data_IF_179219433187
#
_entry.id   IF_179219433187
#
_cell.length_a   1.000
_cell.length_b   1.000
_cell.length_c   1.000
_cell.angle_alpha   90.00
_cell.angle_beta   90.00
_cell.angle_gamma   90.00
#
_symmetry.space_group_name_H-M   'P 1'
#
loop_
_entity.id
_entity.type
_entity.pdbx_description
1 polymer ?
#
# COMPACT_ATOMS: atom_id res chain seq x y z
N UNK A 1 73.10 -45.75 -20.85
CA UNK A 1 71.95 -45.69 -21.73
C UNK A 1 71.72 -43.96 -21.89
N UNK A 2 72.03 -43.08 -22.28
CA UNK A 2 71.63 -42.83 -23.52
C UNK A 2 70.66 -41.55 -23.61
N UNK A 3 70.99 -39.93 -24.09
CA UNK A 3 69.87 -39.48 -25.16
C UNK A 3 69.47 -38.10 -24.21
N UNK A 4 69.73 -36.90 -24.21
CA UNK A 4 69.61 -35.74 -24.93
C UNK A 4 68.03 -35.34 -25.53
N UNK A 5 67.80 -34.18 -25.57
CA UNK A 5 66.78 -33.38 -26.59
C UNK A 5 66.32 -32.66 -25.11
N UNK A 6 66.03 -31.48 -25.36
CA UNK A 6 65.21 -30.88 -27.08
C UNK A 6 63.90 -29.93 -25.67
N UNK A 7 63.74 -28.88 -25.29
CA UNK A 7 63.52 -27.74 -26.30
C UNK A 7 62.12 -27.76 -27.04
N UNK A 8 61.08 -27.27 -27.05
CA UNK A 8 60.48 -26.11 -28.22
C UNK A 8 59.16 -27.27 -28.34
N UNK A 9 58.24 -26.46 -27.80
CA UNK A 9 57.61 -25.60 -29.07
C UNK A 9 55.86 -26.23 -29.51
N UNK A 10 54.53 -25.58 -29.39
CA UNK A 10 53.82 -25.09 -30.23
C UNK A 10 52.85 -25.68 -30.54
N UNK A 11 51.41 -25.86 -29.53
CA UNK A 11 50.01 -26.21 -30.11
C UNK A 11 49.16 -24.34 -29.69
N UNK A 12 48.71 -23.76 -30.19
CA UNK A 12 47.94 -23.64 -31.24
C UNK A 12 46.55 -23.99 -31.05
N UNK A 13 45.90 -23.51 -30.56
CA UNK A 13 44.19 -22.98 -30.71
C UNK A 13 43.95 -21.71 -30.54
N UNK A 14 43.81 -20.93 -31.21
CA UNK A 14 42.38 -19.20 -30.86
C UNK A 14 41.62 -19.70 -30.89
N UNK A 15 40.40 -19.00 -29.35
CA UNK A 15 39.35 -18.72 -29.60
C UNK A 15 39.34 -17.69 -28.35
N UNK A 16 38.90 -16.42 -29.00
CA UNK A 16 38.02 -15.19 -28.73
C UNK A 16 37.11 -15.58 -27.79
N UNK A 17 37.23 -15.22 -26.55
CA UNK A 17 36.56 -15.08 -25.01
C UNK A 17 35.95 -14.03 -24.98
N UNK A 18 35.11 -13.60 -25.83
CA UNK A 18 34.18 -12.08 -25.95
C UNK A 18 34.00 -11.59 -24.60
N UNK A 19 34.33 -10.81 -23.89
CA UNK A 19 33.77 -9.83 -22.73
C UNK A 19 31.81 -9.56 -23.28
N UNK A 20 31.00 -10.25 -23.55
CA UNK A 20 30.31 -10.15 -23.51
C UNK A 20 28.85 -9.66 -22.32
N UNK A 21 28.90 -8.45 -21.75
CA UNK A 21 27.92 -7.82 -21.09
C UNK A 21 27.09 -7.38 -22.05
N UNK A 22 26.16 -8.34 -22.82
CA UNK A 22 25.26 -7.71 -23.32
C UNK A 22 24.32 -6.62 -22.87
N UNK A 23 24.72 -5.01 -24.10
CA UNK A 23 24.12 -4.09 -23.62
C UNK A 23 22.31 -3.72 -23.48
N UNK A 24 22.00 -4.75 -24.17
CA UNK A 24 20.32 -5.11 -24.24
C UNK A 24 19.54 -5.59 -23.01
N UNK A 25 20.20 -6.58 -22.28
CA UNK A 25 19.69 -7.57 -20.89
C UNK A 25 19.45 -6.54 -19.79
N UNK A 26 20.05 -5.64 -19.59
CA UNK A 26 20.03 -5.05 -18.22
C UNK A 26 19.07 -3.87 -18.61
N UNK A 27 18.53 -3.48 -19.87
CA UNK A 27 17.05 -2.52 -20.06
C UNK A 27 16.37 -3.13 -19.86
N UNK A 28 15.71 -4.55 -19.30
CA UNK A 28 14.37 -5.23 -19.80
C UNK A 28 14.29 -5.60 -18.57
N UNK A 29 14.66 -5.14 -17.47
CA UNK A 29 14.34 -5.67 -16.51
C UNK A 29 13.62 -4.43 -15.24
N UNK A 30 13.70 -3.41 -15.91
CA UNK A 30 12.86 -2.31 -15.02
C UNK A 30 11.55 -1.72 -15.70
N UNK A 31 11.00 -2.94 -16.73
CA UNK A 31 9.61 -2.27 -16.91
C UNK A 31 8.67 -3.07 -16.36
N UNK A 32 8.27 -4.43 -15.85
CA UNK A 32 7.59 -5.36 -15.26
C UNK A 32 7.57 -4.81 -13.79
N UNK A 33 7.28 -3.26 -13.29
CA UNK A 33 6.94 -3.08 -12.19
C UNK A 33 6.22 -1.91 -11.73
N UNK A 34 4.82 -1.81 -12.92
CA UNK A 34 3.94 -0.70 -13.32
C UNK A 34 2.18 -1.40 -12.80
N UNK A 35 2.07 -2.99 -12.47
CA UNK A 35 0.99 -2.81 -11.77
C UNK A 35 0.59 -1.94 -10.57
N UNK A 36 0.34 -0.94 -11.51
CA UNK A 36 -0.05 0.08 -10.23
C UNK A 36 -0.76 -0.01 -9.51
N UNK A 37 -0.72 -0.94 -8.67
CA UNK A 37 -1.15 -0.91 -7.25
C UNK A 37 -1.72 0.61 -6.79
N UNK A 38 -3.36 0.90 -6.35
CA UNK A 38 -3.60 2.29 -5.88
C UNK A 38 -3.03 2.14 -4.52
N UNK A 39 -2.19 3.23 -4.09
CA UNK A 39 -1.68 2.92 -3.11
C UNK A 39 -2.76 3.52 -1.75
N UNK A 40 -3.11 2.66 -0.92
CA UNK A 40 -3.89 2.84 0.04
C UNK A 40 -3.94 4.26 0.60
N UNK A 41 -2.94 4.49 0.52
CA UNK A 41 -2.96 6.31 1.55
C UNK A 41 -3.46 7.20 0.37
N UNK A 42 -3.45 7.04 -1.66
CA UNK A 42 -4.09 7.64 -1.96
C UNK A 42 -5.45 7.46 -2.49
N UNK A 43 -6.27 6.30 -1.82
CA UNK A 43 -7.20 5.89 -1.47
C UNK A 43 -7.73 6.54 -0.44
N UNK A 44 -7.70 6.32 0.67
CA UNK A 44 -7.83 6.97 1.57
C UNK A 44 -7.51 8.58 1.51
N UNK A 45 -6.80 9.27 0.16
CA UNK A 45 -6.95 10.72 0.84
C UNK A 45 -8.24 11.54 -0.80
N UNK A 46 -8.32 9.96 -1.22
CA UNK A 46 -9.75 10.66 -2.56
C UNK A 46 -10.68 9.92 -1.84
N UNK A 47 -11.26 8.81 -1.39
CA UNK A 47 -11.93 8.16 -1.00
C UNK A 47 -12.93 8.44 0.06
N UNK A 48 -12.01 8.47 1.10
CA UNK A 48 -12.30 8.61 2.55
C UNK A 48 -12.65 9.86 3.29
N UNK A 49 -13.19 9.93 3.81
CA UNK A 49 -13.54 11.55 4.58
C UNK A 49 -13.56 11.24 5.90
N UNK A 50 -12.63 11.94 6.84
CA UNK A 50 -12.70 11.98 8.19
C UNK A 50 -13.11 12.96 8.29
N UNK A 51 -14.24 12.92 9.74
CA UNK A 51 -14.69 13.59 10.81
C UNK A 51 -14.28 13.32 12.04
N UNK A 52 -13.98 14.38 12.66
CA UNK A 52 -14.22 14.71 14.50
C UNK A 52 -14.98 15.47 14.98
N UNK A 53 -15.68 15.23 15.76
CA UNK A 53 -16.79 15.63 16.50
C UNK A 53 -16.29 16.56 17.91
N UNK A 54 -15.06 16.24 17.90
CA UNK A 54 -14.66 17.12 19.13
C UNK A 54 -14.73 16.42 20.31
N UNK A 55 -15.28 15.32 20.67
CA UNK A 55 -15.59 14.49 21.49
C UNK A 55 -17.14 14.27 22.43
N UNK A 56 -17.92 14.69 21.46
CA UNK A 56 -19.19 15.36 21.98
C UNK A 56 -20.47 13.92 22.65
N UNK A 57 -19.26 12.86 21.46
CA UNK A 57 -20.45 11.54 21.82
C UNK A 57 -18.86 10.66 21.66
N UNK A 58 -19.57 9.38 22.72
CA UNK A 58 -18.21 8.36 22.00
C UNK A 58 -17.35 8.40 20.99
N UNK A 59 -18.42 7.86 20.34
CA UNK A 59 -17.82 7.83 18.65
C UNK A 59 -16.92 9.13 18.02
N UNK A 60 -16.05 9.56 18.90
CA UNK A 60 -15.53 10.86 18.32
C UNK A 60 -15.02 11.43 17.22
N UNK A 61 -14.69 10.10 16.60
CA UNK A 61 -13.81 9.89 15.17
C UNK A 61 -14.95 9.30 14.27
N UNK A 62 -15.34 9.52 12.58
CA UNK A 62 -15.98 8.84 11.69
C UNK A 62 -15.44 8.54 10.22
N UNK A 63 -15.16 7.64 10.13
CA UNK A 63 -14.23 7.36 8.45
C UNK A 63 -15.65 7.08 7.79
N UNK A 64 -16.13 7.90 6.83
CA UNK A 64 -16.91 7.60 5.64
C UNK A 64 -16.33 6.97 4.16
N UNK A 65 -16.39 5.81 4.13
CA UNK A 65 -15.88 5.08 2.68
C UNK A 65 -16.41 5.54 1.58
N UNK A 66 -16.17 6.15 1.10
CA UNK A 66 -16.64 7.09 -0.44
C UNK A 66 -16.80 5.88 -1.51
N UNK A 67 -16.58 4.83 -1.45
CA UNK A 67 -16.47 3.82 -2.60
C UNK A 67 -17.67 3.43 -2.98
N UNK A 68 -18.49 3.00 -2.38
CA UNK A 68 -20.04 2.83 -3.15
C UNK A 68 -21.03 3.24 -2.18
N UNK A 69 -22.13 4.18 -2.62
CA UNK A 69 -23.37 4.27 -1.76
C UNK A 69 -23.81 2.91 -1.23
N UNK A 70 -24.52 2.88 -0.16
CA UNK A 70 -25.42 1.42 0.03
C UNK A 70 -26.68 2.34 -0.25
N UNK A 71 -27.41 2.86 0.54
CA UNK A 71 -28.89 3.59 0.28
C UNK A 71 -28.95 4.90 0.54
N UNK A 72 -29.37 5.75 -0.13
CA UNK A 72 -30.59 7.21 -0.18
C UNK A 72 -28.73 8.07 0.12
N UNK A 73 -27.66 7.96 -0.70
CA UNK A 73 -26.09 8.44 0.16
C UNK A 73 -25.41 8.58 1.13
N UNK A 74 -26.79 6.92 1.93
CA UNK A 74 -25.26 6.36 2.81
C UNK A 74 -24.20 5.89 2.66
N UNK A 75 -22.94 5.58 2.94
CA UNK A 75 -22.17 5.08 2.55
C UNK A 75 -21.51 4.27 3.81
N UNK A 76 -21.07 3.02 3.69
CA UNK A 76 -20.09 2.58 4.89
C UNK A 76 -19.20 3.37 5.24
N UNK A 77 -19.12 3.05 6.91
CA UNK A 77 -18.74 3.82 7.73
C UNK A 77 -17.97 3.23 9.03
N UNK A 78 -16.90 3.95 9.66
CA UNK A 78 -16.60 3.67 11.05
C UNK A 78 -16.81 4.53 11.87
N UNK A 79 -17.30 4.31 12.93
CA UNK A 79 -17.71 5.00 14.23
C UNK A 79 -16.27 4.35 15.17
N UNK A 80 -15.83 5.41 16.05
CA UNK A 80 -14.59 4.88 16.77
C UNK A 80 -13.97 6.04 17.56
N UNK A 81 -13.83 5.54 18.76
CA UNK A 81 -12.93 6.53 19.68
C UNK A 81 -11.54 6.61 19.80
N UNK A 82 -10.07 6.99 20.45
CA UNK A 82 -9.37 7.12 20.17
C UNK A 82 -8.67 5.64 20.19
N UNK A 83 -9.58 4.55 20.66
CA UNK A 83 -8.58 3.16 21.09
C UNK A 83 -9.20 2.44 21.10
N UNK A 84 -9.63 2.31 19.23
CA UNK A 84 -10.89 1.28 18.93
C UNK A 84 -10.62 -0.45 19.19
N UNK A 85 -9.48 -0.82 19.70
CA UNK A 85 -9.08 -2.15 19.43
C UNK A 85 -9.14 -2.72 20.99
N UNK A 86 -9.51 -1.27 21.70
CA UNK A 86 -9.14 -1.95 23.12
C UNK A 86 -10.97 -2.38 23.64
N UNK A 87 -10.94 -3.36 24.40
CA UNK A 87 -11.95 -4.00 24.65
C UNK A 87 -13.89 -3.08 25.08
N UNK A 88 -12.96 -2.02 25.63
CA UNK A 88 -14.03 -1.01 26.34
C UNK A 88 -13.76 0.40 25.25
N UNK A 89 -13.39 0.42 24.16
CA UNK A 89 -13.17 1.02 22.68
C UNK A 89 -14.27 0.88 21.82
N UNK A 90 -14.25 1.82 20.90
CA UNK A 90 -15.10 1.86 20.00
C UNK A 90 -14.25 1.88 18.57
N UNK A 91 -15.00 1.06 17.76
CA UNK A 91 -14.24 0.78 16.65
C UNK A 91 -15.44 -0.25 15.65
N UNK A 92 -16.81 0.70 15.61
CA UNK A 92 -18.09 -0.12 15.08
C UNK A 92 -17.86 0.02 13.36
N UNK A 93 -18.36 -1.16 12.43
CA UNK A 93 -19.14 -0.47 11.06
C UNK A 93 -20.55 -0.08 11.35
N UNK A 94 -20.74 1.02 10.91
CA UNK A 94 -21.76 1.50 10.35
C UNK A 94 -21.94 2.54 9.31
N UNK A 95 -23.51 2.99 9.37
CA UNK A 95 -23.41 3.62 8.04
C UNK A 95 -23.84 5.39 8.36
N UNK A 96 -23.23 5.97 7.65
CA UNK A 96 -23.38 7.38 7.53
C UNK A 96 -23.58 8.57 6.17
N UNK A 97 -24.62 9.06 6.59
CA UNK A 97 -23.98 10.34 5.49
C UNK A 97 -23.20 11.14 5.70
N UNK A 98 -22.49 11.27 4.98
CA UNK A 98 -21.23 12.48 4.67
C UNK A 98 -21.79 13.74 4.99
N UNK A 99 -21.30 14.91 6.08
CA UNK A 99 -22.07 16.18 5.87
C UNK A 99 -21.41 16.49 7.39
N UNK A 100 -21.87 17.74 7.47
CA UNK A 100 -21.17 18.71 8.50
C UNK A 100 -21.66 17.83 9.99
N UNK A 101 -22.80 17.56 9.65
CA UNK A 101 -23.62 17.09 11.12
C UNK A 101 -22.54 15.84 12.41
N UNK A 102 -21.41 15.22 10.98
CA UNK A 102 -20.40 14.68 12.15
C UNK A 102 -18.87 15.32 12.28
N UNK A 103 -19.27 16.25 12.48
CA UNK A 103 -17.98 17.07 12.77
C UNK A 103 -17.18 17.90 12.05
N UNK A 104 -15.93 18.25 12.31
CA UNK A 104 -14.65 18.71 11.42
C UNK A 104 -14.43 17.99 10.59
N UNK A 105 -13.76 18.15 9.39
CA UNK A 105 -13.41 17.10 8.67
C UNK A 105 -11.51 17.44 9.05
N UNK A 106 -11.12 16.09 9.29
CA UNK A 106 -10.11 16.38 9.78
C UNK A 106 -8.92 14.92 8.69
N UNK A 107 -7.64 15.33 8.19
CA UNK A 107 -6.73 14.37 7.85
C UNK A 107 -6.47 13.02 8.48
N UNK A 108 -5.86 12.02 7.71
CA UNK A 108 -5.83 11.04 8.71
C UNK A 108 -4.55 11.13 9.85
N UNK A 109 -3.53 12.07 9.23
CA UNK A 109 -2.61 12.68 9.85
C UNK A 109 -2.86 12.82 11.41
N UNK A 110 -3.82 13.46 11.58
CA UNK A 110 -4.71 14.59 12.68
C UNK A 110 -5.48 13.42 14.13
N UNK A 111 -5.20 12.07 13.26
CA UNK A 111 -5.70 11.00 14.24
C UNK A 111 -4.78 9.88 15.08
N UNK A 112 -5.45 9.61 16.16
CA UNK A 112 -4.39 8.33 16.86
C UNK A 112 -4.14 7.68 15.95
N UNK A 113 -2.96 7.28 16.14
CA UNK A 113 -2.44 6.08 15.26
C UNK A 113 -3.27 4.45 15.14
N UNK A 114 -3.80 3.92 16.20
CA UNK A 114 -4.77 3.11 16.49
C UNK A 114 -5.63 3.27 15.16
N UNK A 115 -6.97 4.65 15.56
CA UNK A 115 -7.69 4.66 14.54
C UNK A 115 -6.87 4.75 13.21
N UNK A 116 -5.71 5.41 12.72
CA UNK A 116 -5.28 5.50 11.74
C UNK A 116 -4.88 4.11 11.18
N UNK A 117 -4.62 3.30 11.30
CA UNK A 117 -4.20 1.71 11.51
C UNK A 117 -5.71 0.88 11.50
N UNK A 118 -6.81 1.39 11.84
CA UNK A 118 -7.79 0.55 11.45
C UNK A 118 -8.50 1.44 10.17
N UNK A 119 -8.66 2.42 9.57
CA UNK A 119 -8.69 2.77 8.21
C UNK A 119 -7.87 2.28 7.26
N UNK A 120 -6.61 2.20 7.74
CA UNK A 120 -5.75 1.42 6.53
C UNK A 120 -6.63 0.33 6.34
N UNK A 121 -6.73 -0.65 7.33
CA UNK A 121 -6.51 -1.80 7.32
C UNK A 121 -7.88 -2.03 6.51
N UNK A 122 -9.14 -1.31 6.74
CA UNK A 122 -10.45 -1.57 6.05
C UNK A 122 -10.57 -0.62 4.42
N UNK A 123 -9.56 -0.07 4.50
CA UNK A 123 -9.17 0.13 2.84
C UNK A 123 -8.43 -1.06 2.22
N UNK A 124 -7.72 -1.46 2.64
CA UNK A 124 -6.35 -2.55 2.43
C UNK A 124 -7.65 -3.60 1.89
N UNK A 125 -8.47 -4.30 2.74
CA UNK A 125 -9.58 -4.62 2.33
C UNK A 125 -10.21 -5.02 1.76
N UNK A 126 -10.54 -3.84 1.66
CA UNK A 126 -11.73 -3.43 0.49
C UNK A 126 -11.02 -3.82 -0.84
N UNK A 127 -10.13 -3.15 -1.11
CA UNK A 127 -9.15 -3.01 -2.26
C UNK A 127 -8.94 -4.59 -2.72
N UNK A 128 -8.41 -5.49 -1.44
CA UNK A 128 -8.10 -6.85 -2.05
C UNK A 128 -9.68 -7.71 -1.85
N UNK A 129 -10.57 -7.28 -1.82
CA UNK A 129 -12.11 -7.72 -2.34
C UNK A 129 -12.22 -7.22 -3.48
N UNK A 130 -11.75 -6.46 -4.14
CA UNK A 130 -12.31 -5.93 -5.34
C UNK A 130 -11.53 -5.90 -6.25
N UNK A 131 -10.03 -6.44 -5.94
CA UNK A 131 -9.10 -7.03 -6.99
C UNK A 131 -9.26 -8.34 -7.82
#
# INVERSE_FOLDING_TARGET
MQRQAWANTAGCSAYRGACSIHPGEVLMKRIIQRHKSTPVAEMIAKKVRIYDNGGQTADRYTAVYMFEPERNGLFGARGMDANPYHPQGIGMCCTAAPGRHLGRRVGLSDMPEACQRLIRNDVQSFLQATA
#
